data_IF_003618799600
#
_entry.id   IF_003618799600
#
_cell.length_a   1.000
_cell.length_b   1.000
_cell.length_c   1.000
_cell.angle_alpha   90.00
_cell.angle_beta   90.00
_cell.angle_gamma   90.00
#
_symmetry.space_group_name_H-M   'P 1'
#
loop_
_entity.id
_entity.type
_entity.pdbx_description
1 polymer ?
#
# COMPACT_ATOMS: atom_id res chain seq x y z
N UNK A 1 -16.25 -1.43 25.69
CA UNK A 1 -15.60 -0.56 26.11
C UNK A 1 -15.68 0.32 24.72
N UNK A 2 -16.72 1.82 24.88
CA UNK A 2 -16.83 2.25 23.61
C UNK A 2 -15.92 3.44 23.01
N UNK A 3 -15.04 3.20 21.98
CA UNK A 3 -14.02 4.03 21.29
C UNK A 3 -15.02 5.31 20.66
N UNK A 4 -15.05 6.23 21.83
CA UNK A 4 -15.32 7.93 21.36
C UNK A 4 -14.66 7.88 20.27
N UNK A 5 -14.96 8.33 19.02
CA UNK A 5 -14.11 8.98 18.47
C UNK A 5 -14.40 10.31 18.60
N UNK A 6 -12.83 10.92 18.43
CA UNK A 6 -12.65 12.54 18.53
C UNK A 6 -13.03 12.91 17.54
N UNK A 7 -14.10 14.15 17.50
CA UNK A 7 -14.87 14.96 16.02
C UNK A 7 -13.91 15.84 16.30
N UNK A 8 -12.99 15.91 16.76
CA UNK A 8 -12.13 17.47 16.59
C UNK A 8 -11.06 17.44 16.00
N UNK A 9 -10.01 16.24 15.12
CA UNK A 9 -9.11 16.39 14.62
C UNK A 9 -8.71 16.29 12.97
N UNK A 10 -9.67 16.46 12.25
CA UNK A 10 -9.54 16.54 11.13
C UNK A 10 -9.52 17.90 10.56
N UNK A 11 -8.87 18.85 10.56
CA UNK A 11 -8.96 19.84 9.17
C UNK A 11 -9.40 19.67 7.92
N UNK A 12 -10.01 20.06 7.19
CA UNK A 12 -10.79 19.68 5.78
C UNK A 12 -9.94 20.89 4.82
N UNK A 13 -10.37 20.31 3.95
CA UNK A 13 -9.92 21.41 2.34
C UNK A 13 -10.03 22.65 2.34
N UNK A 14 -11.56 22.63 2.76
CA UNK A 14 -12.33 24.04 3.05
C UNK A 14 -11.57 24.90 3.85
N UNK A 15 -10.87 24.54 5.12
CA UNK A 15 -10.49 25.52 6.21
C UNK A 15 -8.51 25.46 5.76
N UNK A 16 -8.07 24.78 4.94
CA UNK A 16 -7.21 25.41 4.58
C UNK A 16 -7.32 25.83 3.26
N UNK A 17 -7.92 26.02 2.45
CA UNK A 17 -8.59 26.60 1.29
C UNK A 17 -8.84 28.15 1.78
N UNK A 18 -9.69 28.57 2.47
CA UNK A 18 -9.87 29.54 3.56
C UNK A 18 -8.52 30.24 3.86
N UNK A 19 -7.59 29.29 4.49
CA UNK A 19 -6.61 29.86 5.50
C UNK A 19 -5.60 30.18 3.96
N UNK A 20 -5.33 29.22 3.00
CA UNK A 20 -4.03 29.64 1.78
C UNK A 20 -5.13 30.94 0.93
N UNK A 21 -6.21 31.50 1.00
CA UNK A 21 -6.82 32.27 -0.24
C UNK A 21 -7.01 31.96 -1.43
N UNK A 22 -7.12 30.18 -1.50
CA UNK A 22 -7.09 29.48 -2.76
C UNK A 22 -9.10 28.68 -2.65
N UNK A 23 -8.49 28.16 -3.85
CA UNK A 23 -9.88 26.99 -4.27
C UNK A 23 -9.73 25.79 -4.01
N UNK A 24 -10.55 25.06 -2.89
CA UNK A 24 -10.56 23.73 -2.74
C UNK A 24 -9.97 22.66 -3.61
N UNK A 25 -10.09 23.04 -5.05
CA UNK A 25 -9.52 22.39 -6.43
C UNK A 25 -7.97 22.51 -6.04
N UNK A 26 -7.49 23.87 -5.77
CA UNK A 26 -6.34 24.16 -5.90
C UNK A 26 -5.33 23.16 -4.68
N UNK A 27 -6.21 23.34 -3.64
CA UNK A 27 -5.49 22.50 -2.28
C UNK A 27 -5.46 21.23 -2.64
N UNK A 28 -6.70 20.72 -3.29
CA UNK A 28 -6.48 19.06 -3.98
C UNK A 28 -5.39 18.92 -4.63
N UNK A 29 -4.67 20.18 -5.57
CA UNK A 29 -4.01 19.58 -6.60
C UNK A 29 -2.47 19.45 -5.78
N UNK A 30 -2.32 20.32 -5.00
CA UNK A 30 -1.05 20.34 -4.45
C UNK A 30 -0.74 19.47 -3.22
N UNK A 31 -2.14 18.83 -2.64
CA UNK A 31 -1.80 17.70 -1.86
C UNK A 31 -1.69 16.47 -2.37
N UNK A 32 -2.18 16.24 -3.65
CA UNK A 32 -2.09 15.05 -4.76
C UNK A 32 -0.56 15.09 -5.62
N UNK A 33 0.05 16.03 -5.37
CA UNK A 33 1.29 16.60 -6.09
C UNK A 33 1.43 16.88 -7.51
N UNK A 34 0.26 18.04 -7.71
CA UNK A 34 0.35 18.44 -9.05
C UNK A 34 1.29 19.51 -9.26
N UNK A 35 2.53 19.51 -10.24
CA UNK A 35 3.14 20.37 -10.75
C UNK A 35 2.94 21.44 -11.28
N UNK A 36 1.68 21.55 -11.78
CA UNK A 36 1.14 22.55 -12.40
C UNK A 36 0.37 23.54 -11.75
N UNK A 37 0.95 23.70 -10.54
CA UNK A 37 -0.09 24.72 -9.26
C UNK A 37 1.27 25.84 -9.23
N UNK A 38 0.93 26.85 -9.40
CA UNK A 38 2.10 27.69 -8.89
C UNK A 38 2.87 27.62 -8.17
N UNK A 39 3.80 27.83 -7.56
CA UNK A 39 5.06 27.63 -6.40
C UNK A 39 4.31 28.10 -5.48
N UNK A 40 4.30 29.81 -5.54
CA UNK A 40 3.88 30.29 -4.26
C UNK A 40 2.46 29.85 -3.81
N UNK A 41 1.29 29.26 -5.00
CA UNK A 41 0.33 28.92 -4.28
C UNK A 41 0.15 27.78 -3.51
N UNK A 42 1.40 26.79 -4.07
CA UNK A 42 1.71 25.59 -3.77
C UNK A 42 2.03 25.95 -2.19
N UNK A 43 2.88 26.48 -2.22
CA UNK A 43 4.02 26.88 -0.87
C UNK A 43 2.83 27.20 0.56
N UNK A 44 2.02 28.22 -0.16
CA UNK A 44 0.63 29.04 0.55
C UNK A 44 -0.21 27.48 1.09
N UNK A 45 -0.40 26.34 0.46
CA UNK A 45 -1.24 25.75 0.61
C UNK A 45 -0.92 24.61 1.92
N UNK A 46 0.53 24.31 1.58
CA UNK A 46 1.39 23.06 2.60
C UNK A 46 1.62 24.40 3.85
N UNK A 47 1.95 25.50 3.50
CA UNK A 47 2.03 26.74 4.83
C UNK A 47 0.50 26.22 5.99
N UNK A 48 -0.48 26.55 4.87
CA UNK A 48 -1.87 26.54 6.08
C UNK A 48 -2.22 25.18 6.54
N UNK A 49 -1.79 24.36 5.60
CA UNK A 49 -1.92 22.78 5.82
C UNK A 49 -1.16 22.20 7.24
N UNK A 50 -0.20 22.85 7.59
CA UNK A 50 0.55 22.44 8.84
C UNK A 50 0.50 23.21 9.63
N UNK A 51 -0.24 24.59 9.60
CA UNK A 51 -0.35 25.36 10.75
C UNK A 51 -1.85 24.85 11.36
N UNK A 52 -2.67 23.97 10.50
CA UNK A 52 -3.73 23.88 10.93
C UNK A 52 -3.78 21.95 11.28
N UNK A 53 -2.63 21.31 11.45
CA UNK A 53 -2.39 20.81 11.80
C UNK A 53 -2.88 19.30 10.95
N UNK A 54 -3.19 19.44 9.71
CA UNK A 54 -3.61 19.07 8.53
C UNK A 54 -2.92 17.84 8.26
N UNK A 55 -3.51 16.49 8.24
CA UNK A 55 -2.78 14.84 7.83
C UNK A 55 -3.75 14.40 6.76
N UNK A 56 -3.20 14.40 5.72
CA UNK A 56 -3.93 13.90 4.58
C UNK A 56 -5.07 12.38 5.14
N UNK A 57 -5.84 12.53 4.70
CA UNK A 57 -6.63 11.18 5.12
C UNK A 57 -6.40 10.05 3.56
N UNK A 58 -5.91 8.54 4.43
CA UNK A 58 -5.14 7.99 2.92
C UNK A 58 -6.29 7.58 1.90
N UNK A 59 -7.61 7.09 3.01
CA UNK A 59 -9.11 6.87 2.37
C UNK A 59 -9.10 7.54 1.42
N UNK A 60 -9.15 8.61 1.32
CA UNK A 60 -9.96 9.38 0.61
C UNK A 60 -9.43 10.09 0.00
N UNK A 61 -7.78 10.03 -0.27
CA UNK A 61 -6.65 9.63 -1.63
C UNK A 61 -7.41 8.65 -2.61
N UNK A 62 -7.05 7.64 -1.53
CA UNK A 62 -7.06 6.58 -2.40
C UNK A 62 -8.33 6.47 -3.55
N UNK A 63 -9.92 6.78 -2.67
CA UNK A 63 -11.06 7.19 -3.06
C UNK A 63 -10.94 8.32 -4.44
N UNK A 64 -9.87 9.25 -4.32
CA UNK A 64 -10.02 10.07 -5.36
C UNK A 64 -8.98 9.68 -6.54
N UNK A 65 -8.07 8.82 -5.99
CA UNK A 65 -6.61 8.71 -7.27
C UNK A 65 -6.84 6.70 -7.79
N UNK A 66 -7.59 6.08 -7.00
CA UNK A 66 -7.47 4.81 -7.26
C UNK A 66 -6.48 3.54 -6.64
N UNK A 67 -5.84 4.51 -6.02
CA UNK A 67 -4.60 3.75 -5.26
C UNK A 67 -4.75 4.71 -3.59
N UNK A 68 -4.40 2.88 -3.20
CA UNK A 68 -4.27 3.15 -1.48
C UNK A 68 -3.00 3.03 -1.11
N UNK A 69 -1.32 3.24 -1.90
CA UNK A 69 -0.08 3.21 -1.50
C UNK A 69 -0.19 2.02 -0.49
N UNK A 70 -0.61 1.03 -0.94
CA UNK A 70 -0.47 -0.35 0.24
C UNK A 70 -0.22 -1.41 -0.56
N UNK A 71 0.77 -2.25 -0.31
CA UNK A 71 1.13 -3.33 -1.10
C UNK A 71 1.39 -4.03 0.13
N UNK A 72 0.08 -5.64 0.01
CA UNK A 72 0.22 -6.87 0.60
C UNK A 72 1.55 -7.30 0.72
N UNK A 73 2.49 -8.12 1.49
CA UNK A 73 3.32 -9.06 1.45
C UNK A 73 3.11 -10.02 2.33
N UNK A 74 2.81 -10.81 1.64
CA UNK A 74 2.57 -12.34 2.09
C UNK A 74 3.18 -13.36 2.64
N UNK A 75 3.22 -14.06 3.63
CA UNK A 75 4.29 -15.01 4.16
C UNK A 75 3.10 -16.21 4.34
N UNK A 76 2.99 -17.88 3.49
CA UNK A 76 2.51 -18.54 3.90
C UNK A 76 2.60 -19.32 5.14
N UNK A 77 1.86 -19.23 6.45
CA UNK A 77 2.01 -19.52 7.71
C UNK A 77 2.32 -21.00 8.22
N UNK A 78 4.26 -21.57 7.35
CA UNK A 78 5.26 -22.47 7.48
C UNK A 78 5.64 -22.21 9.37
N UNK A 79 5.38 -23.14 10.04
CA UNK A 79 5.85 -22.76 11.57
C UNK A 79 7.26 -22.16 11.90
N UNK A 80 8.22 -22.35 10.88
CA UNK A 80 9.57 -21.78 11.00
C UNK A 80 9.92 -20.47 10.15
N UNK A 81 8.93 -19.95 9.26
CA UNK A 81 8.59 -19.03 7.95
C UNK A 81 9.36 -17.78 9.13
N UNK A 82 8.71 -17.45 10.01
CA UNK A 82 9.40 -16.19 10.89
C UNK A 82 10.64 -16.05 11.38
N UNK A 83 10.81 -17.65 11.63
CA UNK A 83 12.05 -17.45 12.54
C UNK A 83 13.62 -17.80 11.58
N UNK A 84 13.45 -17.54 10.09
CA UNK A 84 14.69 -17.30 9.54
C UNK A 84 15.22 -16.27 9.23
N UNK A 85 16.33 -15.50 9.60
CA UNK A 85 16.74 -14.37 9.62
C UNK A 85 16.45 -14.20 8.00
N UNK A 86 16.95 -15.05 6.97
CA UNK A 86 16.83 -14.18 5.17
C UNK A 86 15.88 -13.09 5.17
N UNK A 87 14.70 -14.02 6.03
CA UNK A 87 13.41 -13.34 5.85
C UNK A 87 13.33 -11.75 6.72
N UNK A 88 14.05 -11.80 7.10
CA UNK A 88 14.46 -10.25 8.29
C UNK A 88 15.59 -9.41 6.97
N UNK A 89 16.05 -9.95 6.79
CA UNK A 89 16.62 -9.44 5.71
C UNK A 89 16.00 -8.48 4.18
N UNK A 90 15.02 -9.35 3.67
CA UNK A 90 14.54 -9.46 2.65
C UNK A 90 13.32 -8.19 2.92
N UNK A 91 12.49 -8.52 3.73
CA UNK A 91 11.74 -7.52 4.33
C UNK A 91 12.19 -5.84 4.94
N UNK A 92 13.30 -6.17 4.73
CA UNK A 92 13.95 -4.68 5.76
C UNK A 92 14.44 -3.78 3.79
N UNK A 93 14.80 -4.97 2.93
CA UNK A 93 14.78 -4.41 1.83
C UNK A 93 13.73 -3.91 1.48
N UNK A 94 12.95 -4.22 0.81
CA UNK A 94 11.48 -3.81 1.11
C UNK A 94 10.85 -2.78 1.20
N UNK A 95 10.68 -2.84 2.72
CA UNK A 95 10.75 -1.25 3.66
C UNK A 95 11.53 -0.28 3.12
N UNK A 96 12.61 -0.48 2.89
CA UNK A 96 13.51 0.61 2.39
C UNK A 96 13.04 1.16 0.95
N UNK A 97 12.69 0.54 0.36
CA UNK A 97 12.15 0.90 -0.99
C UNK A 97 10.35 1.19 -0.88
N UNK A 98 9.91 0.87 -0.46
CA UNK A 98 8.51 1.16 -0.01
C UNK A 98 8.84 2.75 0.25
N UNK A 99 9.38 3.03 1.43
CA UNK A 99 9.58 4.12 2.39
C UNK A 99 10.16 5.63 1.56
N UNK A 100 10.82 5.29 -0.06
CA UNK A 100 11.10 5.84 -0.52
C UNK A 100 10.12 6.23 -1.71
N UNK A 101 9.32 5.21 -1.84
CA UNK A 101 8.11 6.10 -2.56
C UNK A 101 6.49 5.93 -1.90
N UNK A 102 6.68 6.20 -0.69
CA UNK A 102 5.66 6.71 -0.23
C UNK A 102 4.44 5.65 -0.24
N UNK A 103 4.98 3.89 -0.13
CA UNK A 103 4.51 3.12 -0.42
C UNK A 103 4.56 2.61 1.55
N UNK A 104 3.68 1.55 1.56
CA UNK A 104 3.16 0.74 2.94
C UNK A 104 3.19 -0.33 3.08
N UNK A 105 3.61 -1.23 3.54
CA UNK A 105 3.60 -3.19 3.44
C UNK A 105 2.45 -2.98 4.58
N UNK A 106 1.39 -4.07 3.90
CA UNK A 106 0.28 -4.84 5.11
C UNK A 106 1.25 -6.19 5.67
N UNK A 107 2.01 -6.74 5.99
CA UNK A 107 2.17 -7.98 6.64
C UNK A 107 1.10 -8.93 7.14
N UNK A 108 1.35 -9.74 5.91
CA UNK A 108 0.05 -11.03 6.32
C UNK A 108 0.72 -12.10 6.64
N UNK A 109 0.37 -12.95 7.60
CA UNK A 109 1.38 -14.08 7.78
C UNK A 109 -0.03 -15.16 8.28
N UNK A 110 -0.21 -15.95 6.71
CA UNK A 110 -1.61 -17.05 7.30
C UNK A 110 -1.45 -18.10 6.17
N UNK A 111 -1.77 -19.25 6.43
CA UNK A 111 -2.03 -20.48 5.58
C UNK A 111 -2.71 -19.59 4.45
N UNK A 112 -1.95 -20.14 3.12
CA UNK A 112 -2.44 -19.90 1.81
C UNK A 112 -3.49 -20.95 1.44
N UNK A 113 -3.13 -22.06 2.10
CA UNK A 113 -4.62 -23.19 1.51
C UNK A 113 -5.65 -22.90 2.38
N UNK A 114 -6.11 -21.86 3.29
CA UNK A 114 -7.21 -21.73 4.41
C UNK A 114 -8.67 -21.69 3.53
N UNK A 115 -9.59 -22.92 3.68
CA UNK A 115 -10.30 -23.25 3.28
C UNK A 115 -11.44 -22.37 2.73
N UNK A 116 -11.15 -21.14 3.47
CA UNK A 116 -12.48 -19.67 3.40
C UNK A 116 -12.08 -19.07 2.72
N UNK A 117 -10.72 -19.13 2.30
CA UNK A 117 -9.52 -17.85 0.90
C UNK A 117 -9.62 -16.62 1.36
N UNK A 118 -9.35 -16.39 2.54
CA UNK A 118 -9.30 -14.93 3.20
C UNK A 118 -8.16 -14.39 2.93
N UNK A 119 -6.85 -15.32 2.55
CA UNK A 119 -5.83 -13.96 1.77
C UNK A 119 -6.36 -13.46 0.25
N UNK A 120 -6.84 -14.45 -0.47
CA UNK A 120 -7.54 -14.25 -1.75
C UNK A 120 -8.64 -13.09 -1.72
N UNK A 121 -9.44 -12.91 -1.46
CA UNK A 121 -10.56 -12.46 -0.79
C UNK A 121 -10.09 -11.11 -0.25
N UNK A 122 -9.09 -10.91 0.73
CA UNK A 122 -8.68 -9.72 1.08
C UNK A 122 -8.05 -8.81 -0.41
N UNK A 123 -6.77 -9.64 -0.49
CA UNK A 123 -6.22 -9.58 -1.80
C UNK A 123 -7.43 -9.00 -3.04
N UNK A 124 -8.25 -9.16 -3.54
CA UNK A 124 -9.40 -8.78 -4.32
C UNK A 124 -10.06 -7.51 -3.38
N UNK A 125 -10.24 -7.65 -2.49
CA UNK A 125 -10.93 -6.24 -1.91
C UNK A 125 -10.73 -4.59 -2.57
N UNK A 126 -9.59 -4.83 -3.46
CA UNK A 126 -8.78 -3.44 -3.89
C UNK A 126 -8.27 -2.59 -2.56
N UNK A 127 -8.29 -2.98 -1.61
CA UNK A 127 -7.36 -2.19 -0.31
C UNK A 127 -5.91 -2.38 -0.82
N UNK A 128 -5.80 -3.15 -1.47
CA UNK A 128 -4.15 -3.52 -2.06
C UNK A 128 -3.87 -2.85 -2.96
N UNK A 129 -2.52 -2.56 -3.90
CA UNK A 129 -2.08 -2.48 -4.61
C UNK A 129 -1.46 -3.11 -5.57
N UNK A 130 -1.03 -4.08 -4.62
CA UNK A 130 -0.41 -4.89 -5.52
C UNK A 130 0.05 -5.58 -4.40
N UNK A 131 0.67 -7.44 -4.56
CA UNK A 131 1.22 -8.40 -3.78
C UNK A 131 2.71 -8.79 -3.98
N UNK A 132 3.39 -8.64 -2.83
CA UNK A 132 5.11 -9.53 -2.69
C UNK A 132 4.34 -11.02 -1.84
N UNK A 133 4.89 -12.41 -2.90
CA UNK A 133 4.53 -13.83 -1.84
C UNK A 133 5.79 -14.02 -1.93
N UNK A 134 5.98 -14.38 -0.61
CA UNK A 134 7.03 -14.77 0.16
C UNK A 134 7.22 -16.08 0.32
N UNK A 135 8.36 -17.02 -0.21
CA UNK A 135 8.18 -18.65 0.79
C UNK A 135 6.77 -19.50 -0.15
N UNK A 136 6.71 -19.56 -1.92
CA UNK A 136 5.62 -19.66 -2.22
C UNK A 136 5.60 -21.32 -2.93
N UNK A 137 4.91 -22.42 -1.64
CA UNK A 137 4.57 -23.41 -2.18
C UNK A 137 3.50 -23.57 -2.93
N UNK A 138 2.33 -22.75 -2.96
CA UNK A 138 0.75 -23.13 -3.48
C UNK A 138 0.72 -21.88 -4.34
N UNK A 139 0.41 -22.10 -6.16
CA UNK A 139 0.25 -21.33 -6.85
C UNK A 139 -1.44 -21.01 -7.17
N UNK A 140 -1.89 -21.84 -5.80
CA UNK A 140 -3.55 -21.71 -6.57
C UNK A 140 -3.77 -20.06 -5.96
N UNK A 141 -3.61 -19.72 -4.82
CA UNK A 141 -4.25 -18.46 -4.77
C UNK A 141 -3.53 -17.16 -5.47
N UNK A 142 -2.37 -17.04 -6.15
CA UNK A 142 -1.73 -16.59 -6.48
C UNK A 142 -2.03 -16.25 -8.22
N UNK A 143 -2.46 -17.29 -8.92
CA UNK A 143 -2.72 -17.58 -10.03
C UNK A 143 -4.42 -16.95 -9.99
N UNK A 144 -5.39 -16.99 -9.12
CA UNK A 144 -6.10 -15.95 -8.67
C UNK A 144 -6.38 -15.26 -8.45
N UNK A 145 -5.40 -14.27 -7.99
CA UNK A 145 -5.47 -12.72 -7.72
C UNK A 145 -4.83 -12.18 -8.90
N UNK A 146 -3.83 -12.89 -9.46
CA UNK A 146 -3.46 -12.34 -10.44
C UNK A 146 -4.14 -12.49 -11.89
N UNK A 147 -5.06 -13.59 -12.08
CA UNK A 147 -5.69 -13.23 -12.96
C UNK A 147 -6.99 -12.28 -13.01
N UNK A 148 -7.14 -12.12 -11.42
CA UNK A 148 -7.77 -10.07 -11.38
C UNK A 148 -7.72 -9.09 -11.98
N UNK A 149 -6.13 -9.15 -12.15
CA UNK A 149 -5.70 -7.78 -12.77
C UNK A 149 -4.30 -7.44 -11.39
N UNK A 150 -4.70 -7.94 -10.08
CA UNK A 150 -3.37 -7.94 -9.14
C UNK A 150 -2.15 -7.68 -9.51
N UNK A 151 -1.45 -6.75 -9.28
CA UNK A 151 0.07 -6.73 -9.41
C UNK A 151 0.51 -7.84 -8.64
N UNK A 152 1.06 -8.96 -9.29
CA UNK A 152 1.82 -9.63 -8.21
C UNK A 152 4.16 -9.86 -8.39
N UNK A 153 4.14 -10.14 -7.50
CA UNK A 153 5.71 -10.31 -7.43
C UNK A 153 5.88 -11.66 -6.84
N UNK A 154 6.45 -12.34 -7.05
CA UNK A 154 7.08 -13.65 -6.08
C UNK A 154 8.50 -13.35 -5.95
N UNK A 155 9.15 -13.78 -4.34
CA UNK A 155 10.17 -14.08 -4.17
C UNK A 155 10.44 -15.69 -4.16
N UNK A 156 11.43 -15.94 -5.05
CA UNK A 156 11.64 -17.42 -5.33
C UNK A 156 10.89 -17.87 -6.43
N UNK A 157 11.22 -19.03 -7.36
CA UNK A 157 10.65 -18.85 -8.65
C UNK A 157 8.91 -19.76 -8.93
N UNK A 158 8.26 -19.37 -9.58
CA UNK A 158 6.90 -20.12 -9.65
C UNK A 158 7.15 -21.51 -9.61
N UNK A 159 6.31 -22.67 -8.91
CA UNK A 159 6.22 -23.97 -9.38
C UNK A 159 5.59 -24.50 -10.80
N UNK A 160 5.17 -23.97 -11.70
CA UNK A 160 4.97 -23.68 -12.56
C UNK A 160 5.24 -22.54 -13.69
N UNK A 161 5.39 -23.45 -14.83
CA UNK A 161 5.73 -21.94 -16.22
C UNK A 161 4.47 -21.23 -16.81
N UNK A 162 3.10 -21.71 -16.38
CA UNK A 162 1.67 -21.67 -16.82
C UNK A 162 1.38 -20.17 -16.61
N UNK A 163 1.38 -19.50 -16.20
CA UNK A 163 1.31 -18.17 -15.60
C UNK A 163 2.56 -16.83 -15.92
N UNK A 164 3.00 -16.22 -16.82
CA UNK A 164 3.83 -15.23 -16.69
C UNK A 164 3.70 -14.09 -15.59
N UNK A 165 4.73 -14.45 -13.95
CA UNK A 165 4.17 -13.80 -13.00
C UNK A 165 5.66 -13.43 -12.94
N UNK A 166 5.93 -11.80 -12.63
CA UNK A 166 7.28 -11.46 -11.98
C UNK A 166 7.87 -12.02 -11.04
N UNK A 167 9.09 -12.58 -10.97
CA UNK A 167 9.76 -13.34 -9.54
C UNK A 167 11.10 -12.64 -9.60
N UNK A 168 11.98 -12.43 -8.24
CA UNK A 168 12.68 -12.25 -7.98
C UNK A 168 13.60 -13.54 -6.96
N UNK A 169 14.79 -14.16 -7.82
CA UNK A 169 15.38 -15.16 -7.04
C UNK A 169 16.87 -15.07 -7.06
N UNK A 170 17.34 -15.98 -6.17
CA UNK A 170 19.09 -15.74 -5.48
C UNK A 170 19.27 -17.04 -7.57
N UNK A 171 20.47 -16.39 -7.25
CA UNK A 171 21.46 -17.15 -8.27
C UNK A 171 22.43 -18.19 -7.15
N UNK A 172 21.78 -19.33 -7.11
CA UNK A 172 22.37 -20.39 -6.14
C UNK A 172 23.49 -21.49 -7.26
N UNK A 173 24.05 -20.83 -8.06
CA UNK A 173 24.88 -21.75 -8.97
C UNK A 173 26.03 -21.65 -8.22
#
# INVERSE_FOLDING_TARGET
>A
MTLTSNPNLRSTYAEISAKAGVSKATVSRVMNGDDRVHPDRAKAVLQAAEKLGYRPNRAARALSTGRTGLIAVVIDDEPTALSDPFWGVVLAGISRVFMANDLHSLLMVTPLDSPDGAVAHYLESGEVDGAIFLQVHKDAVIKKVHAQGLPVVLIGRPSSNDVDLAYVDTDNV
#
